data_IF_947621762046
#
_entry.id   IF_947621762046
#
_cell.length_a   1.000
_cell.length_b   1.000
_cell.length_c   1.000
_cell.angle_alpha   90.00
_cell.angle_beta   90.00
_cell.angle_gamma   90.00
#
_symmetry.space_group_name_H-M   'P 1'
#
loop_
_entity.id
_entity.type
_entity.pdbx_description
1 polymer ?
#
# COMPACT_ATOMS: atom_id res chain seq x y z
N UNK A 1 5.62 -17.24 -5.52
CA UNK A 1 4.54 -15.94 -5.36
C UNK A 1 4.72 -16.08 -3.67
N UNK A 2 4.95 -14.56 -3.59
CA UNK A 2 5.38 -14.45 -2.25
C UNK A 2 3.67 -14.17 -1.56
N UNK A 3 3.71 -14.30 -0.03
CA UNK A 3 1.96 -14.22 0.35
C UNK A 3 1.31 -12.94 0.37
N UNK A 4 1.33 -12.90 -0.89
CA UNK A 4 0.75 -10.81 -0.70
C UNK A 4 -0.98 -11.18 -0.57
N UNK A 5 -1.79 -10.38 -0.01
CA UNK A 5 -3.18 -10.46 0.10
C UNK A 5 -3.57 -9.17 0.16
N UNK A 6 -5.29 -9.23 -0.41
CA UNK A 6 -5.65 -7.57 -0.47
C UNK A 6 -6.26 -7.49 0.58
N UNK A 7 -5.60 -6.31 1.33
CA UNK A 7 -6.22 -5.59 2.02
C UNK A 7 -7.12 -4.60 2.60
N UNK A 8 -8.04 -4.67 3.52
CA UNK A 8 -8.55 -3.50 3.79
C UNK A 8 -8.93 -3.25 5.48
N UNK A 9 -8.81 -2.24 6.06
CA UNK A 9 -9.11 -1.81 7.19
C UNK A 9 -9.98 -0.64 7.75
N UNK A 10 -10.21 -0.97 8.99
CA UNK A 10 -11.38 -0.16 9.45
C UNK A 10 -10.32 1.15 10.14
N UNK A 11 -10.61 2.52 9.02
CA UNK A 11 -9.63 3.82 9.32
C UNK A 11 -10.82 4.60 9.24
N UNK A 12 -10.38 6.19 10.25
CA UNK A 12 -11.74 7.36 10.32
C UNK A 12 -11.78 7.29 9.33
N UNK A 13 -13.34 7.42 8.68
CA UNK A 13 -13.78 8.79 7.75
C UNK A 13 -12.91 10.07 7.49
N UNK A 14 -12.62 10.22 6.27
CA UNK A 14 -11.87 11.79 6.23
C UNK A 14 -13.21 13.09 6.70
N UNK A 15 -14.18 12.85 6.00
CA UNK A 15 -15.27 13.75 6.60
C UNK A 15 -15.59 14.17 7.98
N UNK A 16 -15.41 13.20 9.14
CA UNK A 16 -15.56 13.76 10.31
C UNK A 16 -14.78 12.82 11.62
N UNK A 17 -14.15 12.05 11.23
CA UNK A 17 -12.92 11.11 11.64
C UNK A 17 -13.27 10.56 12.79
N UNK A 18 -14.75 10.51 13.24
CA UNK A 18 -15.28 9.83 14.24
C UNK A 18 -15.64 8.52 13.90
N UNK A 19 -16.66 7.98 12.96
CA UNK A 19 -16.70 7.01 12.15
C UNK A 19 -15.69 6.39 11.50
N UNK A 20 -15.44 5.06 11.86
CA UNK A 20 -14.63 4.13 11.08
C UNK A 20 -15.37 3.61 9.78
N UNK A 21 -14.51 3.13 8.54
CA UNK A 21 -14.89 2.62 7.58
C UNK A 21 -13.91 2.30 6.87
N UNK A 22 -14.51 0.97 6.43
CA UNK A 22 -13.60 0.08 5.39
C UNK A 22 -12.87 0.67 4.17
N UNK A 23 -11.48 0.65 4.99
CA UNK A 23 -10.38 2.33 3.39
C UNK A 23 -9.51 0.46 2.94
N UNK A 24 -9.37 0.69 1.72
CA UNK A 24 -8.47 0.33 0.67
C UNK A 24 -6.77 0.30 1.07
N UNK A 25 -6.14 -0.95 1.31
CA UNK A 25 -4.93 -1.16 1.93
C UNK A 25 -4.20 -1.27 0.76
N UNK A 26 -4.66 -1.84 -0.27
CA UNK A 26 -3.64 -2.28 -1.53
C UNK A 26 -3.39 -4.06 -1.29
N UNK A 27 -2.43 -4.63 -2.33
CA UNK A 27 -1.51 -6.08 -1.82
C UNK A 27 -0.28 -5.66 -1.01
N UNK A 28 -0.58 -6.73 0.26
CA UNK A 28 0.48 -6.17 0.94
C UNK A 28 0.81 -7.93 1.81
N UNK A 29 2.41 -8.16 1.90
CA UNK A 29 2.15 -8.99 3.05
C UNK A 29 1.92 -8.90 4.52
N UNK A 30 1.29 -9.92 5.14
CA UNK A 30 1.21 -9.65 6.74
C UNK A 30 1.85 -8.44 7.23
N UNK A 31 3.66 -8.66 7.56
CA UNK A 31 4.34 -8.05 8.15
C UNK A 31 4.32 -6.46 7.13
N UNK A 32 4.19 -6.45 5.94
CA UNK A 32 4.08 -4.54 5.55
C UNK A 32 2.93 -4.73 5.70
N UNK A 33 1.62 -5.04 5.84
CA UNK A 33 0.37 -4.69 6.55
C UNK A 33 0.86 -4.26 8.10
N UNK A 34 1.53 -4.99 9.27
CA UNK A 34 1.63 -4.35 10.32
C UNK A 34 2.20 -2.85 10.90
N UNK A 35 3.34 -2.78 9.30
CA UNK A 35 4.16 -1.96 9.72
C UNK A 35 3.30 -0.84 8.84
N UNK A 36 2.46 -0.89 7.69
CA UNK A 36 1.69 0.20 6.57
C UNK A 36 0.66 0.60 8.64
N UNK A 37 0.05 -0.15 9.87
CA UNK A 37 -0.94 0.16 10.25
C UNK A 37 -0.29 0.93 11.16
N UNK A 38 1.21 0.86 11.63
CA UNK A 38 1.59 1.18 12.54
C UNK A 38 2.44 2.74 11.87
N UNK A 39 2.56 2.94 10.93
CA UNK A 39 2.82 4.01 10.01
C UNK A 39 1.33 5.13 9.91
N UNK A 40 0.25 4.13 9.83
CA UNK A 40 -1.07 4.75 9.59
C UNK A 40 -1.59 5.50 11.12
N UNK A 41 -1.75 4.78 11.83
CA UNK A 41 -1.79 5.10 13.45
C UNK A 41 -1.16 6.51 13.71
N UNK A 42 0.37 6.79 13.49
CA UNK A 42 1.29 7.43 13.94
C UNK A 42 0.52 8.83 12.65
N UNK A 43 0.03 8.94 11.55
CA UNK A 43 -0.10 9.60 10.41
C UNK A 43 -1.48 10.18 11.32
N UNK A 44 -2.60 9.65 11.35
CA UNK A 44 -3.99 9.75 11.74
C UNK A 44 -3.88 10.74 13.27
N UNK A 45 -2.85 10.53 14.12
CA UNK A 45 -2.62 10.70 15.28
C UNK A 45 -1.65 12.68 15.04
N UNK A 46 -1.91 13.16 14.05
CA UNK A 46 -1.61 14.59 13.60
C UNK A 46 -2.53 15.46 13.94
N UNK A 47 -3.72 15.29 13.78
CA UNK A 47 -5.02 15.93 14.11
C UNK A 47 -5.01 15.94 12.48
N UNK A 48 -4.35 16.49 11.56
CA UNK A 48 -4.40 17.49 10.10
C UNK A 48 -4.52 16.38 9.14
N UNK A 49 -4.36 15.04 9.12
CA UNK A 49 -4.10 13.91 8.13
C UNK A 49 -5.34 14.50 6.85
N UNK A 50 -4.64 14.12 6.02
CA UNK A 50 -5.73 14.82 4.23
C UNK A 50 -6.24 13.62 3.91
N UNK A 51 -6.77 13.70 3.35
CA UNK A 51 -7.93 12.12 2.30
C UNK A 51 -7.11 11.33 1.75
N UNK A 52 -5.68 11.22 1.35
CA UNK A 52 -4.62 10.85 0.72
C UNK A 52 -3.67 11.37 1.63
N UNK A 53 -2.71 10.14 1.40
CA UNK A 53 -1.30 10.30 2.45
C UNK A 53 -0.57 9.33 2.20
N UNK A 54 0.61 9.21 2.49
CA UNK A 54 1.63 8.22 1.69
C UNK A 54 2.28 7.57 3.31
N UNK A 55 2.97 6.14 3.47
CA UNK A 55 3.22 5.57 4.31
C UNK A 55 4.48 4.80 2.92
N UNK A 56 5.43 4.43 4.08
CA UNK A 56 6.57 3.35 3.53
C UNK A 56 6.34 1.61 3.48
N UNK A 57 6.09 1.04 1.96
CA UNK A 57 6.29 -0.36 2.75
C UNK A 57 8.01 -0.57 2.42
N UNK A 58 8.17 -1.49 2.91
CA UNK A 58 9.65 -2.07 2.99
C UNK A 58 9.41 -3.33 2.34
N UNK A 59 10.67 -3.54 1.06
CA UNK A 59 10.29 -4.84 0.27
C UNK A 59 11.76 -5.59 0.51
N UNK A 60 11.66 -6.65 0.39
CA UNK A 60 12.70 -7.49 -0.32
C UNK A 60 12.86 -7.74 -1.61
N UNK A 61 13.91 -8.24 -2.41
CA UNK A 61 13.89 -7.91 -3.94
C UNK A 61 13.14 -8.85 -3.96
N UNK A 62 13.06 -9.96 -3.50
CA UNK A 62 11.29 -10.75 -4.30
C UNK A 62 10.25 -10.74 -3.99
N UNK A 63 9.66 -9.51 -2.97
CA UNK A 63 8.80 -9.09 -2.57
C UNK A 63 8.54 -7.66 -3.59
N UNK A 64 9.42 -6.78 -3.91
CA UNK A 64 9.57 -5.71 -4.66
C UNK A 64 8.78 -5.77 -5.92
N UNK A 65 9.27 -6.82 -6.92
CA UNK A 65 8.67 -7.55 -7.61
C UNK A 65 6.72 -7.46 -7.86
N UNK A 66 6.53 -8.45 -7.15
CA UNK A 66 4.94 -8.61 -6.73
C UNK A 66 4.32 -7.27 -5.97
N UNK A 67 5.18 -6.70 -5.21
CA UNK A 67 4.19 -5.64 -4.76
C UNK A 67 4.15 -4.09 -5.99
N UNK A 68 4.98 -4.01 -7.18
CA UNK A 68 5.08 -3.05 -8.27
C UNK A 68 4.14 -3.40 -9.12
N UNK A 69 4.67 -5.11 -9.25
CA UNK A 69 3.22 -5.00 -10.09
C UNK A 69 1.40 -5.61 -9.61
N UNK A 70 1.46 -5.78 -8.50
CA UNK A 70 0.14 -5.15 -7.71
C UNK A 70 -0.87 -4.28 -7.59
N UNK A 71 0.28 -3.46 -6.92
CA UNK A 71 -0.01 -2.17 -6.17
C UNK A 71 0.12 -1.01 -7.65
N UNK A 72 1.06 -0.87 -8.06
CA UNK A 72 1.39 0.01 -9.36
C UNK A 72 0.98 -0.21 -11.06
N UNK A 73 1.35 -1.27 -11.43
CA UNK A 73 0.60 -1.66 -12.65
C UNK A 73 -0.74 -2.61 -12.54
N UNK A 74 -1.28 -2.81 -11.23
CA UNK A 74 -2.68 -3.57 -10.98
C UNK A 74 -3.13 -4.74 -11.22
N UNK A 75 -1.98 -5.47 -11.64
CA UNK A 75 -2.39 -6.93 -11.79
C UNK A 75 -2.86 -7.61 -10.88
N UNK A 76 -3.61 -8.69 -10.96
CA UNK A 76 -3.79 -9.37 -10.08
C UNK A 76 -2.78 -10.38 -9.95
N UNK A 77 -3.08 -11.08 -8.58
CA UNK A 77 -2.32 -12.25 -8.19
C UNK A 77 -2.38 -13.81 -9.03
N UNK A 78 -3.42 -13.86 -9.75
CA UNK A 78 -3.41 -14.98 -10.72
C UNK A 78 -2.64 -14.70 -11.87
N UNK A 79 -2.51 -13.36 -12.34
CA UNK A 79 -1.44 -13.08 -13.46
C UNK A 79 -0.17 -12.80 -13.16
N UNK A 80 0.32 -12.49 -12.30
CA UNK A 80 1.53 -12.49 -11.41
C UNK A 80 2.29 -13.94 -12.58
N UNK A 81 1.51 -15.11 -12.26
CA UNK A 81 2.04 -16.58 -12.58
C UNK A 81 2.74 -16.30 -14.18
N UNK A 82 2.09 -15.99 -14.93
CA UNK A 82 1.81 -15.88 -16.78
C UNK A 82 1.57 -15.10 -17.74
N UNK A 83 0.83 -14.01 -17.22
CA UNK A 83 0.25 -12.87 -18.17
C UNK A 83 0.95 -11.83 -17.83
N UNK A 84 1.80 -11.35 -16.61
CA UNK A 84 2.87 -9.92 -17.07
C UNK A 84 3.29 -9.95 -18.33
N UNK A 85 2.95 -8.20 -18.71
CA UNK A 85 3.35 -7.84 -20.21
C UNK A 85 5.18 -7.63 -19.67
N UNK A 86 5.83 -8.56 -21.21
CA UNK A 86 6.98 -8.06 -21.04
C UNK A 86 7.91 -6.54 -20.62
N UNK A 87 7.41 -5.56 -21.06
CA UNK A 87 7.49 -4.34 -21.14
C UNK A 87 7.60 -4.12 -20.01
N UNK A 88 6.49 -4.16 -19.12
CA UNK A 88 6.41 -3.97 -17.53
C UNK A 88 7.30 -5.41 -17.08
N UNK A 89 7.49 -6.16 -17.02
CA UNK A 89 8.63 -7.03 -16.19
C UNK A 89 9.87 -6.41 -16.51
N UNK A 90 9.81 -6.12 -17.85
CA UNK A 90 11.35 -5.36 -17.84
C UNK A 90 11.82 -3.61 -16.82
N UNK A 91 10.42 -2.80 -17.32
CA UNK A 91 10.17 -1.62 -16.04
C UNK A 91 10.48 -1.96 -14.73
N UNK A 92 9.88 -2.87 -14.13
CA UNK A 92 9.92 -3.29 -13.22
C UNK A 92 11.40 -4.13 -12.63
N UNK A 93 12.03 -4.80 -13.16
CA UNK A 93 13.59 -5.16 -13.25
C UNK A 93 14.23 -3.81 -13.15
N UNK A 94 14.42 -3.20 -13.91
CA UNK A 94 14.89 -1.83 -14.13
C UNK A 94 14.99 -0.92 -12.98
N UNK A 95 14.16 -0.26 -12.56
CA UNK A 95 13.21 -0.11 -11.47
C UNK A 95 13.91 -0.58 -10.00
N UNK A 96 13.65 -1.82 -9.80
CA UNK A 96 14.45 -2.77 -8.84
C UNK A 96 15.85 -2.64 -8.93
N UNK A 97 16.52 -2.60 -9.99
CA UNK A 97 17.72 -2.74 -10.26
C UNK A 97 18.45 -1.42 -9.88
N UNK A 98 17.75 -0.18 -9.95
CA UNK A 98 18.11 1.17 -10.03
C UNK A 98 17.82 1.66 -8.23
N UNK A 99 16.91 0.96 -7.96
CA UNK A 99 16.67 1.29 -6.32
C UNK A 99 17.56 -0.20 -5.30
N UNK A 100 17.90 -0.98 -5.74
CA UNK A 100 19.14 -1.78 -5.12
C UNK A 100 20.77 -1.62 -5.14
N UNK A 101 21.06 -0.23 -6.38
CA UNK A 101 22.26 0.24 -6.52
C UNK A 101 22.70 0.66 -4.78
N UNK A 102 23.96 0.87 -5.05
CA UNK A 102 24.93 0.93 -3.75
C UNK A 102 24.97 -0.39 -2.55
N UNK A 103 24.65 -1.38 -2.99
CA UNK A 103 24.77 -2.72 -2.16
C UNK A 103 23.10 -2.58 -1.10
N UNK A 104 22.27 -2.68 -1.12
CA UNK A 104 20.73 -2.55 -0.21
C UNK A 104 20.28 -3.50 -0.89
N UNK A 105 19.83 -4.19 0.69
CA UNK A 105 18.85 -5.41 0.90
C UNK A 105 17.89 -5.54 0.30
N UNK A 106 16.98 -4.40 0.89
CA UNK A 106 15.62 -3.82 0.59
C UNK A 106 15.14 -2.68 -0.21
N UNK A 107 14.26 -2.47 -0.53
CA UNK A 107 13.70 -1.34 -1.42
C UNK A 107 12.40 -0.73 -0.21
N UNK A 108 12.43 0.39 -0.29
CA UNK A 108 11.47 0.91 0.12
C UNK A 108 10.70 1.71 -0.94
N UNK A 109 9.44 1.56 -1.07
CA UNK A 109 8.68 2.03 -1.84
C UNK A 109 7.31 2.97 -0.71
N UNK A 110 7.09 4.05 -1.56
CA UNK A 110 5.92 5.30 -1.55
C UNK A 110 4.51 4.46 -1.22
N UNK A 111 3.69 4.11 -0.59
CA UNK A 111 2.30 3.52 -0.80
C UNK A 111 1.90 3.95 -0.34
N UNK A 112 0.37 5.08 -1.46
CA UNK A 112 -0.44 5.96 -0.87
C UNK A 112 -1.83 5.09 -0.25
N UNK A 113 -2.12 5.84 0.52
CA UNK A 113 -3.63 5.44 1.21
C UNK A 113 -4.39 6.57 0.78
N UNK A 114 -5.97 5.98 0.72
CA UNK A 114 -7.27 7.23 0.35
C UNK A 114 -8.06 6.83 1.54
N UNK A 115 -8.16 7.51 2.56
CA UNK A 115 -9.05 7.57 3.22
C UNK A 115 -10.57 7.76 3.06
N UNK A 116 -11.82 6.60 3.07
CA UNK A 116 -12.46 6.56 2.76
C UNK A 116 -13.74 7.86 3.02
N UNK A 117 -14.40 8.33 1.97
CA UNK A 117 -15.76 9.47 2.60
C UNK A 117 -16.53 8.78 3.64
N UNK A 118 -17.59 8.92 4.31
CA UNK A 118 -18.49 8.91 5.44
C UNK A 118 -20.03 9.72 5.24
N UNK A 119 -21.19 9.32 4.92
CA UNK A 119 -22.16 9.57 5.20
C UNK A 119 -22.90 10.00 5.97
N UNK A 120 -22.70 9.43 7.20
CA UNK A 120 -23.08 9.79 8.90
C UNK A 120 -21.94 10.12 9.51
N UNK A 121 -21.89 11.01 9.33
CA UNK A 121 -20.82 12.15 10.39
C UNK A 121 -21.50 12.32 11.58
N UNK A 122 -22.69 11.81 12.30
CA UNK A 122 -23.59 12.26 13.55
C UNK A 122 -22.83 13.22 14.08
N UNK A 123 -23.78 14.45 13.87
CA UNK A 123 -23.80 15.36 14.34
C UNK A 123 -24.65 14.85 15.70
N UNK A 124 -24.42 14.75 16.62
CA UNK A 124 -24.78 14.84 18.31
C UNK A 124 -25.04 15.79 18.72
N UNK A 125 -26.11 16.40 18.37
CA UNK A 125 -26.75 18.39 18.93
C UNK A 125 -25.95 18.12 20.75
#
# INVERSE_FOLDING_TARGET
MTDFQYYFHQLPCFDCKKTTVSTDLGWLTAAMKEDVLAQVAEIIAQENVEADFSVNVTCTKEEARDYLLLNFYGYSDEELADQVEAEDEQEVADEIAELLADGKEVVVFEHEIALQSCTDCEVEE
#
